data_IF_174963756861
#
_entry.id   IF_174963756861
#
_cell.length_a   1.000
_cell.length_b   1.000
_cell.length_c   1.000
_cell.angle_alpha   90.00
_cell.angle_beta   90.00
_cell.angle_gamma   90.00
#
_symmetry.space_group_name_H-M   'P 1'
#
loop_
_entity.id
_entity.type
_entity.pdbx_description
1 polymer ?
#
# COMPACT_ATOMS: atom_id res chain seq x y z
N UNK A 1 8.04 26.75 10.71
CA UNK A 1 8.28 25.59 9.35
C UNK A 1 8.50 24.62 10.38
N UNK A 2 8.07 23.63 9.66
CA UNK A 2 7.93 22.04 10.29
C UNK A 2 8.76 21.39 9.48
N UNK A 3 9.91 21.25 10.21
CA UNK A 3 10.87 19.79 9.03
C UNK A 3 10.51 18.04 9.38
N UNK A 4 10.79 17.90 8.30
CA UNK A 4 10.54 16.47 8.29
C UNK A 4 11.98 15.57 8.12
N UNK A 5 12.30 14.77 9.37
CA UNK A 5 13.30 14.22 9.26
C UNK A 5 13.00 12.51 8.98
N UNK A 6 13.87 12.11 7.79
CA UNK A 6 13.81 10.40 7.08
C UNK A 6 15.41 10.18 7.06
N UNK A 7 15.21 8.76 7.71
CA UNK A 7 16.46 7.72 7.73
C UNK A 7 16.25 6.99 6.41
N UNK A 8 17.08 7.53 5.48
CA UNK A 8 16.87 6.41 3.84
C UNK A 8 18.36 5.81 3.53
N UNK A 9 18.54 4.83 3.27
CA UNK A 9 19.58 4.59 2.63
C UNK A 9 20.31 5.44 2.02
N UNK A 10 21.78 5.93 1.77
CA UNK A 10 22.88 6.32 0.51
C UNK A 10 22.34 6.45 -0.75
N UNK A 11 22.23 4.84 -0.94
CA UNK A 11 21.78 4.13 -2.20
C UNK A 11 20.83 4.24 -2.75
N UNK A 12 19.12 4.31 -1.94
CA UNK A 12 18.22 4.43 -2.28
C UNK A 12 18.44 6.47 -2.46
N UNK A 13 18.96 7.15 -1.21
CA UNK A 13 19.03 8.53 -1.48
C UNK A 13 19.77 9.12 -3.03
N UNK A 14 20.40 8.86 -3.39
CA UNK A 14 21.12 9.13 -4.61
C UNK A 14 20.23 8.13 -5.72
N UNK A 15 19.71 7.39 -5.89
CA UNK A 15 19.02 6.91 -7.03
C UNK A 15 17.71 7.44 -6.75
N UNK A 16 17.23 8.08 -5.93
CA UNK A 16 15.75 9.11 -6.38
C UNK A 16 16.29 9.78 -6.45
N UNK A 17 17.44 11.00 -6.10
CA UNK A 17 17.66 11.98 -6.64
C UNK A 17 18.14 12.09 -8.18
N UNK A 18 18.78 10.71 -8.44
CA UNK A 18 18.94 10.67 -10.53
C UNK A 18 17.79 10.94 -10.40
N UNK A 19 16.92 9.92 -10.57
CA UNK A 19 15.41 9.92 -11.17
C UNK A 19 14.12 11.26 -11.27
N UNK A 20 14.03 12.05 -10.22
CA UNK A 20 13.81 12.85 -10.14
C UNK A 20 14.15 14.31 -10.66
N UNK A 21 15.80 14.34 -10.49
CA UNK A 21 16.30 15.14 -11.19
C UNK A 21 15.86 15.22 -13.31
N UNK A 22 16.10 14.38 -13.41
CA UNK A 22 15.80 13.81 -14.98
C UNK A 22 14.21 14.41 -15.33
N UNK A 23 13.15 14.68 -14.05
CA UNK A 23 11.92 14.66 -14.58
C UNK A 23 12.19 16.40 -14.37
N UNK A 24 13.40 17.27 -13.58
CA UNK A 24 13.07 18.81 -12.92
C UNK A 24 12.63 18.30 -11.86
N UNK A 25 12.68 17.19 -10.62
CA UNK A 25 12.22 17.94 -9.59
C UNK A 25 13.04 17.33 -8.42
N UNK A 26 13.12 17.81 -7.38
CA UNK A 26 14.13 17.98 -5.78
C UNK A 26 13.28 16.91 -5.10
N UNK A 27 14.03 16.35 -4.31
CA UNK A 27 13.45 15.44 -3.35
C UNK A 27 12.27 16.55 -2.10
N UNK A 28 12.81 17.23 -1.52
CA UNK A 28 11.27 17.96 -0.96
C UNK A 28 10.44 18.59 -1.97
N UNK A 29 10.46 18.67 -2.81
CA UNK A 29 9.70 18.84 -3.62
C UNK A 29 8.50 17.81 -4.21
N UNK A 30 9.49 16.93 -4.60
CA UNK A 30 8.32 15.59 -4.70
C UNK A 30 7.71 15.39 -3.16
N UNK A 31 8.55 14.97 -2.07
CA UNK A 31 7.45 14.98 -0.99
C UNK A 31 6.27 15.88 -0.43
N UNK A 32 6.75 17.04 -0.87
CA UNK A 32 5.62 17.90 -0.33
C UNK A 32 4.31 17.76 -1.58
N UNK A 33 4.68 17.01 -2.96
CA UNK A 33 3.90 17.02 -3.69
C UNK A 33 2.52 15.55 -3.29
N UNK A 34 3.93 14.73 -2.57
CA UNK A 34 2.80 13.33 -2.18
C UNK A 34 1.98 13.96 -0.87
N UNK A 35 2.82 14.33 -0.01
CA UNK A 35 1.76 14.80 1.16
C UNK A 35 0.43 15.66 0.82
N UNK A 36 0.89 16.63 -0.12
CA UNK A 36 -0.42 16.74 -0.68
C UNK A 36 -1.60 16.51 -1.42
N UNK A 37 -1.38 15.10 -1.78
CA UNK A 37 -2.02 14.47 -2.54
C UNK A 37 -2.43 13.46 -1.63
N UNK A 38 -1.81 12.96 -0.82
CA UNK A 38 -2.35 11.96 0.54
C UNK A 38 -3.47 12.88 1.23
N UNK A 39 -3.01 14.23 1.55
CA UNK A 39 -4.04 15.09 2.19
C UNK A 39 -5.45 15.23 1.59
N UNK A 40 -5.17 15.15 0.37
CA UNK A 40 -6.57 15.54 -0.53
C UNK A 40 -7.09 14.46 -0.77
N UNK A 41 -6.73 13.46 -1.15
CA UNK A 41 -7.08 11.66 -1.36
C UNK A 41 -7.39 11.06 -0.19
N UNK A 42 -6.91 11.51 0.81
CA UNK A 42 -6.84 10.11 2.18
C UNK A 42 -6.64 8.81 1.82
N UNK A 43 -5.68 9.02 0.83
CA UNK A 43 -4.62 7.46 -0.07
C UNK A 43 -3.82 7.92 -0.48
N UNK A 44 -2.96 6.76 -0.45
CA UNK A 44 -1.55 6.28 -1.15
C UNK A 44 -1.75 6.63 -2.34
N UNK A 45 -0.52 7.61 -2.81
CA UNK A 45 -0.67 7.95 -4.41
C UNK A 45 0.24 7.01 -5.21
N UNK A 46 -0.39 6.25 -4.97
CA UNK A 46 0.28 4.53 -5.85
C UNK A 46 -0.64 3.36 -6.22
N UNK A 47 -0.08 2.81 -6.99
CA UNK A 47 -1.02 1.41 -7.40
C UNK A 47 -1.22 0.27 -6.14
N UNK A 48 -1.67 0.10 -6.19
CA UNK A 48 -1.70 -1.09 -5.40
C UNK A 48 -0.27 -2.25 -5.54
N UNK A 49 0.23 -2.72 -4.69
CA UNK A 49 1.40 -3.52 -5.24
C UNK A 49 1.29 -4.71 -5.18
N UNK A 50 2.64 -5.42 -5.26
CA UNK A 50 2.02 -7.01 -5.08
C UNK A 50 1.51 -7.33 -3.84
N UNK A 51 0.73 -8.45 -3.34
CA UNK A 51 0.00 -8.44 -2.26
C UNK A 51 1.40 -9.60 -1.27
N UNK A 52 0.78 -9.07 -0.34
CA UNK A 52 2.24 -9.68 0.37
C UNK A 52 2.34 -11.05 0.61
N UNK A 53 3.08 -12.48 1.04
CA UNK A 53 2.75 -13.46 1.12
C UNK A 53 1.98 -14.31 1.93
N UNK A 54 1.37 -13.38 2.56
CA UNK A 54 -0.05 -13.89 3.75
C UNK A 54 -1.15 -14.03 2.67
N UNK A 55 -1.13 -12.43 1.95
CA UNK A 55 -2.58 -12.31 1.18
C UNK A 55 -2.19 -13.33 0.00
N UNK A 56 -1.06 -13.46 -0.58
CA UNK A 56 -0.54 -14.72 -2.16
C UNK A 56 -1.35 -16.14 -1.11
N UNK A 57 -0.95 -16.58 -0.39
CA UNK A 57 -1.24 -17.38 0.29
C UNK A 57 -2.90 -17.99 0.65
N UNK A 58 -3.41 -17.09 0.77
CA UNK A 58 -4.59 -17.11 1.05
C UNK A 58 -5.60 -17.01 0.05
N UNK A 59 -5.18 -16.05 -1.06
CA UNK A 59 -5.60 -16.22 -2.69
C UNK A 59 -5.39 -17.65 -3.51
N UNK A 60 -3.94 -18.39 -2.89
CA UNK A 60 -4.15 -19.58 -2.95
C UNK A 60 -5.15 -20.48 -2.57
N UNK A 61 -5.44 -20.12 -1.42
CA UNK A 61 -6.55 -21.30 -0.69
C UNK A 61 -8.12 -21.04 -1.05
N UNK A 62 -8.31 -20.34 -1.73
CA UNK A 62 -9.71 -19.54 -2.35
C UNK A 62 -9.48 -20.74 -3.55
N UNK A 63 -8.24 -21.12 -4.24
CA UNK A 63 -8.88 -22.08 -5.25
C UNK A 63 -9.02 -23.52 -4.81
N UNK A 64 -8.65 -23.73 -3.25
CA UNK A 64 -9.36 -24.61 -2.74
C UNK A 64 -11.02 -24.72 -2.43
N UNK A 65 -11.53 -26.01 -2.21
CA UNK A 65 -13.05 -26.04 -2.32
C UNK A 65 -13.90 -25.11 -1.04
N UNK A 66 -13.87 -23.90 -0.91
CA UNK A 66 -14.46 -22.76 -0.04
C UNK A 66 -15.93 -23.29 0.10
N UNK A 67 -16.07 -22.83 1.51
CA UNK A 67 -17.78 -23.18 1.66
C UNK A 67 -18.77 -21.99 1.03
N UNK A 68 -19.83 -22.07 0.25
CA UNK A 68 -20.67 -21.44 -0.61
C UNK A 68 -21.79 -21.09 0.73
N UNK A 69 -22.35 -19.77 0.98
CA UNK A 69 -23.70 -19.53 1.65
C UNK A 69 -24.64 -18.45 1.03
N UNK A 70 -25.89 -19.48 1.00
CA UNK A 70 -27.05 -18.77 0.35
C UNK A 70 -27.61 -17.02 0.84
N UNK A 71 -27.53 -16.72 2.09
CA UNK A 71 -27.56 -15.77 2.37
C UNK A 71 -26.33 -14.87 3.01
N UNK A 72 -26.31 -13.59 3.83
CA UNK A 72 -25.54 -12.98 4.76
C UNK A 72 -25.48 -13.45 6.02
N UNK A 73 -27.12 -13.73 6.23
CA UNK A 73 -27.28 -14.11 7.64
C UNK A 73 -26.11 -15.67 8.16
N UNK A 74 -26.23 -16.55 7.13
CA UNK A 74 -25.33 -17.92 7.39
C UNK A 74 -23.77 -17.52 7.06
N UNK A 75 -23.03 -16.58 6.30
CA UNK A 75 -22.05 -16.78 6.13
C UNK A 75 -21.94 -15.47 7.31
N UNK A 76 -21.90 -15.02 7.74
CA UNK A 76 -21.67 -14.08 9.27
C UNK A 76 -21.75 -14.86 10.47
N UNK A 77 -22.83 -15.93 10.56
CA UNK A 77 -22.56 -16.89 11.68
C UNK A 77 -21.37 -18.02 11.19
N UNK A 78 -21.09 -18.20 9.97
CA UNK A 78 -19.60 -19.33 10.15
C UNK A 78 -18.40 -17.88 10.26
N UNK A 79 -18.40 -16.93 9.79
CA UNK A 79 -17.24 -16.19 10.06
C UNK A 79 -17.40 -15.51 11.56
N UNK A 80 -18.64 -15.76 12.14
CA UNK A 80 -17.93 -15.33 13.93
C UNK A 80 -17.66 -16.48 14.85
N UNK A 81 -18.09 -17.28 13.99
CA UNK A 81 -17.40 -18.91 15.00
C UNK A 81 -16.22 -19.57 15.48
N UNK A 82 -15.52 -18.47 14.36
CA UNK A 82 -13.96 -17.95 14.94
C UNK A 82 -13.08 -19.61 14.28
N UNK A 83 -12.82 -19.77 12.81
CA UNK A 83 -12.04 -20.51 12.23
C UNK A 83 -10.70 -20.00 11.71
#
# INVERSE_FOLDING_TARGET
>A
MTTIHLDLDDTLLWRADTVLSQQGLSIPEAVGQWLTLIATGDALPMEPGQPNQTTIDAMEECDEDLPSFGCVDTLMAYLHEGH
#
